data_IF_730184450950
#
_entry.id   IF_730184450950
#
_cell.length_a   1.000
_cell.length_b   1.000
_cell.length_c   1.000
_cell.angle_alpha   90.00
_cell.angle_beta   90.00
_cell.angle_gamma   90.00
#
_symmetry.space_group_name_H-M   'P 1'
#
loop_
_entity.id
_entity.type
_entity.pdbx_description
1 polymer ?
#
# COMPACT_ATOMS: atom_id res chain seq x y z
N UNK A 1 20.42 -9.70 41.39
CA UNK A 1 18.85 -9.59 41.17
C UNK A 1 18.80 -10.10 39.48
N UNK A 2 18.83 -11.11 39.04
CA UNK A 2 18.11 -12.28 38.33
C UNK A 2 16.58 -11.55 37.76
N UNK A 3 16.65 -10.93 37.02
CA UNK A 3 14.98 -10.23 36.48
C UNK A 3 14.75 -11.10 35.52
N UNK A 4 14.41 -12.63 35.44
CA UNK A 4 14.51 -13.19 34.46
C UNK A 4 13.14 -14.21 34.70
N UNK A 5 12.18 -13.07 34.87
CA UNK A 5 10.62 -13.78 35.15
C UNK A 5 10.60 -14.27 33.58
N UNK A 6 10.10 -15.77 33.67
CA UNK A 6 9.91 -16.83 32.41
C UNK A 6 8.85 -16.66 32.24
N UNK A 7 8.55 -15.86 30.83
CA UNK A 7 7.45 -15.65 30.08
C UNK A 7 7.15 -16.44 29.72
N UNK A 8 5.97 -16.67 28.64
CA UNK A 8 5.72 -17.86 27.44
C UNK A 8 6.80 -17.14 26.30
N UNK A 9 7.35 -18.39 25.47
CA UNK A 9 8.03 -17.92 24.29
C UNK A 9 7.33 -16.83 23.61
N UNK A 10 7.85 -15.97 23.09
CA UNK A 10 6.97 -14.48 22.26
C UNK A 10 7.50 -15.03 20.89
N UNK A 11 6.54 -15.53 20.02
CA UNK A 11 6.72 -15.84 18.41
C UNK A 11 6.35 -13.92 17.94
N UNK A 12 7.60 -13.83 17.42
CA UNK A 12 7.75 -12.02 16.78
C UNK A 12 6.96 -12.07 15.70
N UNK A 13 6.99 -11.08 14.87
CA UNK A 13 6.13 -11.14 13.49
C UNK A 13 7.72 -11.40 12.51
N UNK A 14 6.86 -12.16 11.48
CA UNK A 14 8.03 -12.62 10.20
C UNK A 14 8.70 -11.08 9.66
N UNK A 15 10.15 -10.82 9.75
CA UNK A 15 10.44 -9.52 8.99
C UNK A 15 11.65 -10.47 8.47
N UNK A 16 11.50 -10.06 6.82
CA UNK A 16 12.75 -10.84 6.16
C UNK A 16 13.21 -9.79 5.30
N UNK A 17 14.25 -10.03 4.60
CA UNK A 17 15.20 -9.29 3.17
C UNK A 17 14.77 -9.83 1.90
N UNK A 18 14.17 -9.21 0.87
CA UNK A 18 13.30 -9.33 -0.30
C UNK A 18 14.35 -8.93 -1.40
N UNK A 19 14.82 -9.71 -2.31
CA UNK A 19 15.41 -8.68 -3.40
C UNK A 19 14.60 -9.11 -4.32
N UNK A 20 14.60 -8.35 -5.10
CA UNK A 20 13.99 -7.95 -6.53
C UNK A 20 14.90 -7.10 -7.34
N UNK A 21 15.10 -7.80 -8.89
CA UNK A 21 15.80 -7.90 -10.09
C UNK A 21 14.77 -7.46 -10.93
N UNK A 22 15.12 -5.95 -11.70
CA UNK A 22 14.45 -5.98 -12.90
C UNK A 22 15.27 -6.43 -14.49
N UNK A 23 14.64 -6.24 -15.32
CA UNK A 23 14.81 -6.08 -16.82
C UNK A 23 16.42 -5.74 -17.26
N UNK A 24 16.66 -4.83 -16.38
CA UNK A 24 18.14 -4.03 -16.93
C UNK A 24 19.34 -4.43 -16.08
N UNK A 25 19.06 -5.81 -14.89
CA UNK A 25 19.66 -5.73 -14.12
C UNK A 25 19.88 -5.04 -13.01
N UNK A 26 19.17 -4.12 -12.52
CA UNK A 26 18.94 -3.51 -11.44
C UNK A 26 18.24 -4.45 -10.36
N UNK A 27 18.55 -3.84 -9.37
CA UNK A 27 18.23 -5.06 -7.96
C UNK A 27 18.40 -3.88 -6.87
N UNK A 28 17.28 -4.48 -6.22
CA UNK A 28 17.05 -3.55 -5.15
C UNK A 28 16.47 -4.51 -3.74
N UNK A 29 16.10 -3.98 -2.45
CA UNK A 29 15.85 -4.77 -1.65
C UNK A 29 14.45 -3.68 -0.83
N UNK A 30 13.61 -4.81 -0.22
CA UNK A 30 12.91 -4.74 0.71
C UNK A 30 13.20 -4.77 2.08
N UNK A 31 12.56 -4.61 3.62
CA UNK A 31 12.12 -5.32 4.39
C UNK A 31 11.04 -5.76 4.68
N UNK A 32 10.16 -6.74 4.97
CA UNK A 32 9.07 -7.06 4.76
C UNK A 32 8.60 -8.61 4.85
N UNK A 33 7.35 -8.45 5.41
CA UNK A 33 6.32 -10.17 5.70
C UNK A 33 6.97 -10.90 4.87
N UNK A 34 7.67 -11.77 4.50
CA UNK A 34 7.97 -13.18 3.61
C UNK A 34 6.82 -13.84 3.04
N UNK A 35 5.56 -13.44 2.89
CA UNK A 35 4.26 -13.55 2.23
C UNK A 35 3.68 -13.14 1.41
N UNK A 36 3.08 -14.18 -0.32
CA UNK A 36 2.65 -13.42 -1.02
C UNK A 36 3.74 -12.19 -1.86
N UNK A 37 4.91 -12.73 -2.03
CA UNK A 37 6.03 -11.72 -2.34
C UNK A 37 5.42 -11.24 -4.00
N UNK A 38 4.96 -12.13 -4.94
CA UNK A 38 4.25 -11.64 -6.07
C UNK A 38 3.66 -10.37 -5.74
N UNK A 39 2.43 -10.66 -4.77
CA UNK A 39 1.18 -9.50 -4.82
C UNK A 39 1.96 -8.50 -4.45
N UNK A 40 2.99 -8.12 -3.52
CA UNK A 40 4.02 -6.97 -2.64
C UNK A 40 4.18 -6.83 -4.30
N UNK A 41 4.87 -7.55 -5.03
CA UNK A 41 5.72 -6.86 -6.01
C UNK A 41 4.92 -6.52 -7.23
N UNK A 42 3.72 -6.89 -7.59
CA UNK A 42 2.89 -6.02 -8.46
C UNK A 42 2.61 -5.19 -7.79
N UNK A 43 2.25 -5.33 -6.61
CA UNK A 43 1.05 -3.99 -6.04
C UNK A 43 2.21 -2.64 -5.83
N UNK A 44 3.48 -2.85 -5.93
CA UNK A 44 4.26 -2.26 -5.36
C UNK A 44 5.08 -1.62 -6.97
N UNK A 45 4.64 -1.94 -8.24
CA UNK A 45 5.07 -1.44 -9.12
C UNK A 45 3.74 -0.83 -9.76
N UNK A 46 2.87 -1.21 -9.80
CA UNK A 46 1.47 -0.12 -9.71
C UNK A 46 1.79 0.64 -8.92
N UNK A 47 1.92 0.93 -7.74
CA UNK A 47 2.37 2.03 -7.02
C UNK A 47 3.44 2.86 -6.86
N UNK A 48 4.46 2.61 -7.46
CA UNK A 48 5.34 3.10 -8.24
C UNK A 48 5.27 3.93 -9.75
N UNK A 49 4.12 3.73 -9.94
CA UNK A 49 3.70 3.88 -11.28
C UNK A 49 4.36 3.47 -12.59
N UNK A 50 5.00 2.27 -12.67
CA UNK A 50 5.81 1.38 -13.02
C UNK A 50 4.88 0.76 -14.61
N UNK A 51 3.89 -0.12 -13.47
CA UNK A 51 2.61 -1.20 -14.18
C UNK A 51 1.73 0.08 -14.33
N UNK A 52 0.83 -0.17 -15.31
CA UNK A 52 -0.39 -0.03 -15.63
C UNK A 52 -1.53 -1.15 -15.52
N UNK A 53 -1.24 -2.04 -16.39
CA UNK A 53 -1.97 -3.14 -17.10
C UNK A 53 -1.60 -4.55 -17.00
N UNK A 54 -1.85 -5.62 -16.82
CA UNK A 54 -1.16 -7.07 -16.83
C UNK A 54 -0.19 -7.07 -17.57
N UNK A 55 -0.35 -7.13 -19.08
CA UNK A 55 0.05 -7.42 -20.35
C UNK A 55 1.46 -6.36 -20.48
N UNK A 56 1.74 -5.41 -19.14
CA UNK A 56 2.91 -5.06 -19.53
C UNK A 56 4.42 -5.66 -18.10
N UNK A 57 3.46 -7.11 -17.90
CA UNK A 57 4.34 -7.40 -17.12
C UNK A 57 4.75 -8.97 -17.60
N UNK A 58 5.91 -9.25 -18.51
CA UNK A 58 5.97 -10.41 -19.01
C UNK A 58 6.97 -11.52 -18.47
N UNK A 59 6.99 -11.11 -17.06
CA UNK A 59 7.59 -12.54 -16.21
C UNK A 59 7.45 -11.88 -14.58
N UNK A 60 7.31 -12.57 -13.90
CA UNK A 60 7.23 -12.84 -12.45
C UNK A 60 7.34 -13.98 -11.56
N UNK A 61 8.61 -14.14 -11.43
CA UNK A 61 9.27 -15.75 -10.82
C UNK A 61 9.62 -15.09 -9.15
N UNK A 62 9.29 -15.92 -8.88
CA UNK A 62 10.05 -16.13 -7.31
C UNK A 62 11.35 -17.23 -7.59
N UNK A 63 12.65 -17.06 -6.29
CA UNK A 63 13.66 -18.02 -6.28
C UNK A 63 13.86 -18.07 -5.01
N UNK A 64 14.39 -19.16 -4.99
CA UNK A 64 14.87 -19.15 -3.80
C UNK A 64 16.04 -18.18 -2.95
N UNK A 65 16.20 -18.36 -1.43
CA UNK A 65 17.00 -17.43 -0.58
C UNK A 65 18.57 -17.48 -1.64
N UNK A 66 19.13 -16.03 -1.61
CA UNK A 66 20.47 -15.75 -2.35
C UNK A 66 21.28 -14.76 -1.07
N UNK A 67 22.40 -15.44 -0.58
CA UNK A 67 23.18 -14.30 0.18
C UNK A 67 22.81 -13.34 1.39
N UNK A 68 22.08 -13.73 2.04
CA UNK A 68 21.36 -12.74 3.08
C UNK A 68 19.97 -11.77 2.72
N UNK A 69 19.80 -12.73 1.66
CA UNK A 69 17.79 -12.17 1.41
C UNK A 69 17.50 -14.07 1.71
N UNK A 70 16.10 -13.69 2.41
CA UNK A 70 15.24 -15.09 2.14
C UNK A 70 14.35 -15.04 1.11
N UNK A 71 14.53 -13.80 0.00
CA UNK A 71 13.68 -14.44 -1.49
C UNK A 71 14.54 -13.77 -1.84
N UNK A 72 14.56 -14.00 -3.49
CA UNK A 72 14.73 -13.06 -5.02
C UNK A 72 13.21 -13.17 -5.34
N UNK A 73 13.03 -12.24 -6.00
CA UNK A 73 12.39 -12.12 -7.33
C UNK A 73 12.86 -11.18 -8.61
N UNK A 74 12.72 -12.04 -9.61
CA UNK A 74 12.91 -11.78 -10.99
C UNK A 74 11.45 -10.94 -11.77
N UNK A 75 11.64 -9.53 -12.14
CA UNK A 75 10.20 -9.50 -12.72
C UNK A 75 10.91 -9.02 -14.08
N UNK A 76 10.38 -9.44 -15.46
CA UNK A 76 10.57 -8.79 -16.57
C UNK A 76 9.09 -8.21 -17.31
N UNK A 77 9.53 -6.87 -17.50
CA UNK A 77 8.59 -6.22 -17.78
C UNK A 77 8.78 -5.94 -19.15
N UNK A 78 7.98 -4.96 -19.62
CA UNK A 78 8.01 -4.70 -20.93
C UNK A 78 8.17 -3.68 -21.41
N UNK A 79 8.73 -3.29 -22.29
CA UNK A 79 9.47 -1.76 -22.94
C UNK A 79 9.03 -0.84 -22.21
N UNK A 80 7.46 -0.55 -22.26
CA UNK A 80 7.07 0.51 -22.48
C UNK A 80 6.72 1.19 -20.94
N UNK A 81 6.49 -0.28 -20.13
CA UNK A 81 6.59 0.09 -18.23
C UNK A 81 8.13 0.12 -18.29
N UNK A 82 9.15 -0.89 -18.88
CA UNK A 82 10.81 -0.43 -17.97
C UNK A 82 10.72 0.95 -18.41
N UNK A 83 10.29 1.95 -19.58
CA UNK A 83 10.87 3.49 -19.71
C UNK A 83 10.17 4.18 -18.77
N UNK A 84 9.26 3.80 -17.79
CA UNK A 84 8.99 4.32 -16.86
C UNK A 84 9.49 4.01 -15.61
N UNK A 85 10.29 3.51 -15.31
CA UNK A 85 10.94 2.82 -14.37
C UNK A 85 11.83 3.65 -14.08
N UNK A 86 12.38 4.31 -13.15
CA UNK A 86 13.46 5.57 -12.79
C UNK A 86 13.96 5.27 -11.19
N UNK A 87 15.43 4.00 -11.80
CA UNK A 87 16.08 4.23 -10.44
C UNK A 87 16.37 4.74 -9.61
N UNK A 88 16.65 4.65 -8.39
CA UNK A 88 17.14 5.70 -7.11
C UNK A 88 18.82 5.94 -7.90
N UNK A 89 19.11 7.48 -7.55
CA UNK A 89 21.02 7.49 -8.21
C UNK A 89 22.05 6.36 -7.18
N UNK A 90 22.98 6.43 -8.10
CA UNK A 90 24.02 5.48 -7.33
C UNK A 90 24.44 5.94 -5.95
N UNK A 91 24.62 5.01 -5.19
CA UNK A 91 25.06 5.26 -3.39
C UNK A 91 23.89 5.57 -2.68
N UNK A 92 22.46 5.22 -3.22
CA UNK A 92 21.19 5.31 -2.16
C UNK A 92 21.39 4.04 -1.94
N UNK A 93 22.06 2.84 -1.71
CA UNK A 93 22.04 1.61 -1.20
C UNK A 93 20.68 0.71 -1.73
N UNK A 94 20.66 -0.68 -1.35
CA UNK A 94 19.88 -1.37 -2.05
C UNK A 94 18.46 -1.88 -1.88
N UNK A 95 18.66 -0.46 -0.12
CA UNK A 95 16.92 -0.39 0.17
C UNK A 95 16.65 0.91 0.61
N UNK A 96 17.26 1.62 -0.12
CA UNK A 96 16.07 3.35 -0.41
C UNK A 96 15.73 3.51 -1.66
N UNK A 97 14.98 2.43 -2.29
CA UNK A 97 13.93 2.35 -3.69
C UNK A 97 12.28 2.08 -2.84
N UNK A 98 11.85 3.86 -2.57
CA UNK A 98 9.77 3.69 -2.13
C UNK A 98 10.17 4.15 -0.82
N UNK A 99 9.58 5.52 -0.80
CA UNK A 99 9.03 6.13 -1.72
C UNK A 99 9.53 7.30 -2.75
N UNK A 100 10.71 7.23 -2.68
CA UNK A 100 11.89 7.58 -3.57
C UNK A 100 12.46 7.19 -4.64
N UNK A 101 12.17 7.22 -5.76
CA UNK A 101 12.17 8.89 -6.54
C UNK A 101 11.07 9.97 -5.42
N UNK A 102 10.46 9.31 -5.01
CA UNK A 102 9.50 10.57 -3.76
C UNK A 102 8.94 11.55 -4.22
N UNK A 103 9.69 12.58 -5.22
CA UNK A 103 9.49 13.34 -5.73
C UNK A 103 10.39 13.88 -6.87
N UNK A 104 11.13 13.01 -7.26
CA UNK A 104 12.65 13.14 -7.72
C UNK A 104 12.94 13.86 -8.96
N UNK A 105 11.14 13.98 -9.63
CA UNK A 105 10.99 15.17 -10.63
C UNK A 105 9.75 15.96 -10.08
N UNK A 106 9.48 17.17 -9.72
CA UNK A 106 8.35 17.77 -9.52
C UNK A 106 7.64 17.60 -10.94
N UNK A 107 7.55 16.32 -11.75
CA UNK A 107 6.94 16.78 -12.71
C UNK A 107 6.38 15.58 -13.45
N UNK A 108 5.92 14.47 -12.64
CA UNK A 108 5.17 13.47 -13.00
C UNK A 108 4.15 13.12 -12.15
N UNK A 109 3.48 14.19 -11.75
CA UNK A 109 2.07 13.98 -10.73
C UNK A 109 0.99 12.85 -10.97
N UNK A 110 0.64 12.27 -9.90
CA UNK A 110 -0.31 11.38 -10.31
C UNK A 110 -1.52 12.27 -11.47
N UNK A 111 -1.98 11.67 -12.56
CA UNK A 111 -2.71 12.85 -13.92
C UNK A 111 -3.95 13.30 -12.77
N UNK A 112 -4.00 14.23 -13.08
CA UNK A 112 -5.65 15.03 -12.37
C UNK A 112 -6.72 14.39 -12.49
N UNK A 113 -7.10 13.90 -11.36
CA UNK A 113 -8.31 13.26 -11.45
C UNK A 113 -9.29 13.56 -11.53
N UNK A 114 -10.73 13.69 -11.82
CA UNK A 114 -11.86 14.31 -11.71
C UNK A 114 -12.69 14.08 -10.48
N UNK A 115 -13.62 14.32 -9.56
CA UNK A 115 -14.43 14.31 -8.66
C UNK A 115 -14.22 13.01 -8.03
N UNK A 116 -15.03 12.28 -6.58
CA UNK A 116 -15.29 11.47 -6.16
C UNK A 116 -16.76 10.75 -6.90
N UNK A 117 -17.08 9.45 -6.51
CA UNK A 117 -18.53 9.16 -7.10
C UNK A 117 -19.43 9.74 -5.77
N UNK A 118 -20.64 9.92 -6.23
CA UNK A 118 -21.75 10.27 -4.76
C UNK A 118 -21.92 8.89 -4.29
N UNK A 119 -21.86 7.49 -5.29
CA UNK A 119 -21.62 6.18 -4.22
C UNK A 119 -20.45 6.15 -3.45
N UNK A 120 -19.44 6.25 -3.91
CA UNK A 120 -18.29 6.39 -2.66
C UNK A 120 -18.39 7.48 -1.45
N UNK A 121 -18.81 8.70 -1.71
CA UNK A 121 -19.46 9.74 -0.50
C UNK A 121 -20.47 8.91 0.25
N UNK A 122 -21.02 8.45 -0.43
CA UNK A 122 -22.22 7.85 0.72
C UNK A 122 -21.81 6.64 1.25
N UNK A 123 -21.06 5.82 0.77
CA UNK A 123 -20.27 5.09 1.72
C UNK A 123 -19.30 4.80 2.73
N UNK A 124 -18.97 6.42 2.63
CA UNK A 124 -17.55 6.61 3.34
C UNK A 124 -18.49 7.53 4.83
N UNK A 125 -19.51 7.98 4.55
CA UNK A 125 -20.39 8.83 5.49
C UNK A 125 -21.38 7.59 6.12
N UNK A 126 -21.64 6.20 5.70
CA UNK A 126 -22.14 5.14 6.43
C UNK A 126 -21.41 4.84 7.57
N UNK A 127 -20.90 5.43 8.79
CA UNK A 127 -20.14 5.23 10.21
C UNK A 127 -20.65 3.78 10.36
N UNK A 128 -21.36 2.87 10.62
CA UNK A 128 -21.79 1.70 10.92
C UNK A 128 -20.96 0.63 9.68
N UNK A 129 -21.22 1.18 8.73
CA UNK A 129 -20.70 -0.16 7.47
C UNK A 129 -19.28 0.20 7.72
N UNK A 130 -18.31 1.53 7.65
CA UNK A 130 -17.23 2.06 7.71
C UNK A 130 -16.55 0.75 9.23
N UNK A 131 -17.09 1.20 10.52
CA UNK A 131 -16.94 0.12 11.46
C UNK A 131 -16.78 -1.07 11.39
N UNK A 132 -17.79 -1.98 10.32
CA UNK A 132 -17.94 -3.43 10.21
C UNK A 132 -16.84 -3.43 9.10
N UNK A 133 -16.58 -2.56 8.31
CA UNK A 133 -15.22 -3.10 7.36
C UNK A 133 -14.21 -3.13 8.70
N UNK A 134 -13.82 -2.31 9.47
CA UNK A 134 -12.15 -1.99 10.02
C UNK A 134 -12.57 -3.22 11.10
N UNK A 135 -14.00 -3.99 11.70
CA UNK A 135 -13.82 -5.05 12.52
C UNK A 135 -13.77 -5.99 11.90
N UNK A 136 -14.12 -6.40 10.65
CA UNK A 136 -14.16 -7.49 9.35
C UNK A 136 -12.42 -7.45 9.39
N UNK A 137 -11.66 -6.64 8.87
CA UNK A 137 -10.37 -6.72 8.63
C UNK A 137 -9.38 -6.48 9.58
N UNK A 138 -10.17 -6.68 10.74
CA UNK A 138 -9.25 -7.21 12.42
C UNK A 138 -9.39 -8.80 12.09
N UNK A 139 -10.47 -9.02 11.96
CA UNK A 139 -10.75 -10.45 12.47
C UNK A 139 -9.71 -10.89 11.39
N UNK A 140 -9.66 -10.50 9.97
CA UNK A 140 -9.07 -11.39 9.00
C UNK A 140 -7.84 -11.25 9.08
N UNK A 141 -7.10 -10.27 9.96
CA UNK A 141 -5.92 -10.73 9.52
C UNK A 141 -4.98 -11.41 10.97
N UNK A 142 -4.60 -12.35 10.45
CA UNK A 142 -3.53 -13.43 10.98
C UNK A 142 -2.69 -13.58 11.47
N UNK A 143 -1.63 -12.68 11.14
CA UNK A 143 -0.80 -12.40 11.38
C UNK A 143 -0.82 -11.40 12.76
N UNK A 144 -1.02 -10.49 12.44
CA UNK A 144 -1.63 -9.64 13.85
C UNK A 144 -2.11 -10.63 14.95
N UNK A 145 -3.23 -10.99 14.91
CA UNK A 145 -3.99 -12.09 15.85
C UNK A 145 -2.84 -12.97 16.46
N UNK A 146 -2.46 -13.69 15.82
CA UNK A 146 -0.98 -14.26 16.45
C UNK A 146 0.27 -14.18 17.13
N UNK A 147 0.71 -12.97 16.58
CA UNK A 147 1.84 -12.52 16.57
C UNK A 147 1.93 -11.00 17.28
N UNK A 148 0.74 -9.84 16.48
CA UNK A 148 0.72 -8.49 16.23
C UNK A 148 2.35 -8.16 15.79
N UNK A 149 2.90 -6.91 15.91
CA UNK A 149 4.07 -6.48 15.11
C UNK A 149 3.87 -6.20 14.08
N UNK A 150 2.44 -6.36 13.28
CA UNK A 150 2.97 -5.89 12.05
C UNK A 150 1.20 -4.62 11.71
N UNK A 151 1.48 -3.90 10.44
CA UNK A 151 -0.02 -2.81 10.30
C UNK A 151 -0.49 -4.00 9.35
N UNK A 152 -1.88 -3.74 9.64
CA UNK A 152 -2.65 -4.79 8.54
C UNK A 152 -3.95 -3.30 7.90
N UNK A 153 -4.04 -3.78 6.36
CA UNK A 153 -4.94 -2.75 5.66
C UNK A 153 -6.01 -3.47 4.73
N UNK A 154 -7.44 -3.10 4.66
CA UNK A 154 -8.23 -3.85 3.88
C UNK A 154 -8.52 -3.76 2.41
N UNK A 155 -8.79 -4.08 1.48
CA UNK A 155 -9.76 -3.45 -0.06
C UNK A 155 -10.85 -3.87 -0.05
N UNK A 156 -11.92 -2.44 -0.18
CA UNK A 156 -13.14 -2.39 -0.28
C UNK A 156 -13.62 -2.08 -1.57
N UNK A 157 -14.38 -3.29 -2.24
CA UNK A 157 -14.73 -2.99 -3.37
C UNK A 157 -16.09 -3.43 -3.66
N UNK A 158 -17.38 -2.83 -4.24
CA UNK A 158 -18.60 -2.37 -4.18
C UNK A 158 -19.08 -2.45 -2.49
N UNK A 159 -18.51 -1.74 -2.05
CA UNK A 159 -18.87 -1.59 -0.60
C UNK A 159 -19.00 -2.93 0.65
N UNK A 160 -17.83 -3.63 0.01
CA UNK A 160 -17.46 -4.88 0.83
C UNK A 160 -15.91 -5.30 1.05
N UNK A 161 -15.31 -5.88 1.80
CA UNK A 161 -14.29 -6.07 1.88
C UNK A 161 -14.16 -7.63 1.50
N UNK A 162 -13.12 -7.09 0.34
CA UNK A 162 -12.63 -7.80 -0.36
C UNK A 162 -11.27 -8.51 -0.40
N UNK A 163 -9.58 -8.05 0.11
CA UNK A 163 -8.84 -8.52 0.79
C UNK A 163 -8.38 -7.80 2.00
N UNK A 164 -7.67 -8.84 2.97
CA UNK A 164 -7.30 -8.10 3.60
C UNK A 164 -5.15 -8.56 3.17
N UNK A 165 -4.67 -7.25 3.91
CA UNK A 165 -2.68 -7.29 3.61
C UNK A 165 -2.41 -7.13 5.01
N UNK A 166 -1.33 -7.83 5.11
CA UNK A 166 -0.34 -7.57 6.31
C UNK A 166 0.98 -7.35 5.81
N UNK A 167 1.58 -6.23 6.79
CA UNK A 167 3.18 -6.51 6.50
C UNK A 167 3.83 -5.70 7.77
N UNK A 168 4.91 -5.69 7.93
CA UNK A 168 5.67 -5.03 9.01
C UNK A 168 5.62 -3.52 8.78
N UNK A 169 5.87 -3.14 7.23
CA UNK A 169 5.72 -2.64 6.62
C UNK A 169 4.89 -1.70 6.21
N UNK A 170 3.37 -0.48 6.82
CA UNK A 170 2.62 0.51 6.36
C UNK A 170 2.58 0.79 4.95
N UNK A 171 3.84 1.13 4.32
CA UNK A 171 3.80 1.38 2.93
C UNK A 171 3.46 -0.23 1.87
N UNK A 172 3.66 -1.21 2.62
CA UNK A 172 3.61 -2.74 1.81
C UNK A 172 2.77 -3.32 1.73
N UNK A 173 1.57 -2.82 2.99
CA UNK A 173 0.12 -3.05 3.21
C UNK A 173 -0.12 -1.89 1.82
N UNK A 174 -0.20 -0.94 2.03
CA UNK A 174 -0.70 -0.35 0.28
C UNK A 174 -0.46 -1.02 -0.81
N UNK A 175 0.94 -1.54 -0.80
CA UNK A 175 1.59 -2.45 -2.14
C UNK A 175 0.73 -3.56 -2.37
N UNK A 176 0.48 -4.45 -1.11
CA UNK A 176 -0.25 -5.38 -1.33
C UNK A 176 -1.70 -5.71 -1.67
N UNK A 177 -2.44 -4.02 -1.28
CA UNK A 177 -3.91 -4.61 -1.10
C UNK A 177 -3.73 -3.72 -3.33
N UNK A 178 -2.98 -3.01 -3.81
CA UNK A 178 -3.37 -2.26 -5.07
C UNK A 178 -2.90 -3.85 -5.49
N UNK A 179 -1.66 -4.68 -5.22
CA UNK A 179 -1.47 -5.81 -5.84
C UNK A 179 -2.17 -6.87 -6.00
N UNK A 180 -3.73 -7.14 -5.08
CA UNK A 180 -4.51 -7.93 -4.80
C UNK A 180 -5.31 -7.23 -5.91
N UNK A 181 -5.61 -5.82 -5.48
CA UNK A 181 -7.04 -5.52 -6.56
C UNK A 181 -6.57 -5.33 -7.94
N UNK A 182 -5.06 -5.24 -8.43
CA UNK A 182 -4.52 -5.18 -9.95
C UNK A 182 -4.69 -6.69 -10.02
N UNK A 183 -4.37 -7.87 -9.95
CA UNK A 183 -4.92 -8.86 -10.44
C UNK A 183 -6.39 -9.28 -9.88
N UNK A 184 -7.34 -9.02 -9.40
CA UNK A 184 -8.45 -8.94 -9.62
C UNK A 184 -9.35 -8.01 -10.50
N UNK A 185 -8.59 -6.80 -11.40
CA UNK A 185 -8.94 -6.44 -11.87
C UNK A 185 -9.87 -4.85 -11.68
N UNK A 186 -10.07 -5.34 -9.92
CA UNK A 186 -10.64 -3.78 -9.62
C UNK A 186 -10.36 -2.59 -9.15
N UNK A 187 -9.45 -2.43 -9.30
CA UNK A 187 -8.46 -0.94 -9.45
C UNK A 187 -9.25 -0.02 -9.76
N UNK A 188 -10.09 1.11 -8.88
CA UNK A 188 -10.60 1.84 -9.77
C UNK A 188 -11.39 2.92 -8.79
N UNK A 189 -11.83 3.95 -9.14
CA UNK A 189 -12.11 4.85 -7.96
C UNK A 189 -13.52 4.74 -7.30
N UNK A 190 -13.59 4.03 -7.19
CA UNK A 190 -15.13 3.20 -6.10
C UNK A 190 -14.65 2.12 -5.21
N UNK A 191 -12.88 1.71 -5.23
CA UNK A 191 -12.54 1.14 -4.34
C UNK A 191 -11.77 2.31 -2.98
N UNK A 192 -11.86 1.43 -2.18
CA UNK A 192 -11.33 1.64 -0.57
C UNK A 192 -10.06 0.93 -0.05
N UNK A 193 -8.85 1.63 0.07
CA UNK A 193 -8.59 1.10 0.92
C UNK A 193 -8.17 2.16 2.66
N UNK A 194 -8.43 0.51 3.23
CA UNK A 194 -8.47 0.59 4.82
C UNK A 194 -7.25 0.50 5.28
N UNK A 195 -7.12 1.44 6.18
CA UNK A 195 -5.49 1.53 7.05
C UNK A 195 -5.62 1.08 8.40
N UNK A 196 -4.81 0.50 9.08
CA UNK A 196 -4.10 0.56 10.62
C UNK A 196 -3.38 2.06 11.18
N UNK A 197 -3.11 2.26 10.42
CA UNK A 197 -1.39 3.50 10.06
C UNK A 197 -1.80 4.57 9.80
N UNK A 198 -1.22 5.73 10.27
CA UNK A 198 -1.14 6.91 9.61
C UNK A 198 -1.18 7.21 8.43
N UNK A 199 -1.53 8.14 7.70
CA UNK A 199 -1.49 8.30 6.02
C UNK A 199 -0.68 9.10 6.04
N UNK A 200 0.37 9.13 5.38
CA UNK A 200 1.96 10.30 4.98
C UNK A 200 1.28 10.25 3.14
N UNK A 201 2.16 11.76 3.05
CA UNK A 201 2.17 11.77 1.61
C UNK A 201 2.81 10.91 0.43
N UNK A 202 3.52 10.03 1.54
CA UNK A 202 4.39 8.84 0.47
C UNK A 202 2.90 8.13 0.51
N UNK A 203 2.53 7.62 1.11
CA UNK A 203 0.91 6.73 1.27
C UNK A 203 -0.21 7.11 0.04
N UNK A 204 -0.22 8.39 0.10
CA UNK A 204 -1.23 9.00 -0.81
C UNK A 204 -0.88 8.77 -2.11
N UNK A 205 0.38 9.00 -2.34
CA UNK A 205 1.16 9.21 -3.41
C UNK A 205 0.54 7.74 -4.03
N UNK A 206 1.20 6.31 -3.77
CA UNK A 206 0.98 5.49 -3.60
C UNK A 206 -0.87 5.20 -4.04
N UNK A 207 -1.47 5.32 -3.03
CA UNK A 207 -2.99 5.05 -3.49
C UNK A 207 -3.34 5.82 -4.40
N UNK A 208 -2.91 7.50 -5.13
CA UNK A 208 -3.34 7.82 -5.94
C UNK A 208 -2.98 7.18 -7.52
N UNK A 209 -1.92 7.00 -7.59
CA UNK A 209 -1.48 5.62 -8.39
C UNK A 209 -1.80 4.36 -9.43
N UNK A 210 -2.18 3.83 -7.54
CA UNK A 210 -3.04 2.71 -7.60
C UNK A 210 -4.14 3.28 -8.41
N UNK A 211 -4.69 4.08 -8.23
CA UNK A 211 -6.23 3.95 -8.86
C UNK A 211 -7.75 4.64 -7.92
N UNK A 212 -7.26 4.61 -6.27
CA UNK A 212 -8.36 4.24 -5.31
C UNK A 212 -8.99 5.50 -5.05
N UNK A 213 -10.27 5.30 -4.74
CA UNK A 213 -11.18 6.90 -4.15
C UNK A 213 -10.76 7.07 -3.07
N UNK A 214 -10.47 6.39 -2.02
CA UNK A 214 -10.01 6.81 -0.86
C UNK A 214 -8.92 5.66 0.20
N UNK A 215 -8.62 6.56 0.84
CA UNK A 215 -7.88 6.36 1.98
C UNK A 215 -8.01 6.23 3.34
N UNK A 216 -8.59 5.53 4.23
CA UNK A 216 -9.86 5.10 5.32
C UNK A 216 -8.44 4.43 6.26
N UNK A 217 -8.31 5.62 7.59
CA UNK A 217 -7.35 5.49 8.39
C UNK A 217 -8.18 5.60 9.73
N UNK A 218 -8.00 4.64 10.74
CA UNK A 218 -8.09 4.77 12.37
C UNK A 218 -7.17 5.89 13.02
N UNK A 219 -6.06 6.62 12.09
CA UNK A 219 -5.13 7.20 12.47
C UNK A 219 -5.39 8.66 11.83
N UNK A 220 -4.61 9.59 11.50
CA UNK A 220 -4.56 10.79 10.97
C UNK A 220 -3.64 10.88 9.60
N UNK A 221 -4.08 11.67 8.66
CA UNK A 221 -3.24 12.36 7.95
C UNK A 221 -2.40 13.08 7.93
N UNK A 222 -1.22 13.23 7.22
CA UNK A 222 -0.02 14.36 7.34
C UNK A 222 -0.75 15.46 6.49
N UNK A 223 -0.47 16.74 6.72
CA UNK A 223 -0.57 17.79 5.79
C UNK A 223 -0.44 17.93 4.16
N UNK A 224 1.30 16.82 3.56
CA UNK A 224 1.39 16.67 3.09
C UNK A 224 0.36 15.41 2.09
N UNK A 225 -0.27 14.68 3.35
CA UNK A 225 -1.18 13.34 2.56
C UNK A 225 -2.12 14.09 2.06
N UNK A 226 -2.78 15.32 2.62
CA UNK A 226 -3.82 16.17 2.06
C UNK A 226 -3.36 17.24 1.24
N UNK A 227 -2.57 17.88 0.81
CA UNK A 227 -1.80 18.34 -0.25
C UNK A 227 -2.35 17.34 -1.76
N UNK A 228 -1.32 16.19 -1.53
CA UNK A 228 -1.45 14.84 -2.59
C UNK A 228 -2.87 14.88 -3.43
N UNK A 229 -3.63 14.97 -1.81
CA UNK A 229 -4.91 13.72 -1.80
C UNK A 229 -5.55 15.20 -2.55
N UNK A 230 -5.82 16.23 -2.39
CA UNK A 230 -6.20 17.02 -3.00
C UNK A 230 -6.50 17.67 -4.21
N UNK A 231 -4.87 17.30 -4.43
CA UNK A 231 -4.68 17.89 -5.88
C UNK A 231 -4.97 16.63 -7.15
N UNK A 232 -5.67 15.36 -6.43
CA UNK A 232 -5.54 14.23 -7.18
C UNK A 232 -6.67 13.11 -7.02
N UNK A 233 -7.86 14.56 -6.66
CA UNK A 233 -9.01 13.70 -6.33
C UNK A 233 -9.09 12.37 -5.79
N UNK A 234 -8.23 11.96 -4.27
CA UNK A 234 -8.48 10.98 -3.39
C UNK A 234 -8.91 11.32 -2.33
N UNK A 235 -9.99 10.92 -1.33
CA UNK A 235 -10.66 10.80 -0.38
C UNK A 235 -9.74 10.66 1.13
N UNK A 236 -9.38 11.74 1.53
CA UNK A 236 -9.00 10.91 3.13
C UNK A 236 -9.75 10.66 4.26
N UNK A 237 -9.61 9.64 5.33
CA UNK A 237 -10.38 9.55 5.90
C UNK A 237 -9.76 9.35 7.50
N UNK A 238 -9.70 10.36 8.03
CA UNK A 238 -8.68 10.62 9.35
C UNK A 238 -9.80 9.82 10.43
N UNK A 239 -9.48 8.90 11.39
CA UNK A 239 -9.95 8.65 12.83
C UNK A 239 -11.46 7.59 12.35
N UNK A 240 -11.06 7.15 11.84
CA UNK A 240 -12.78 7.03 10.84
C UNK A 240 -13.67 6.00 11.92
N UNK A 241 -12.91 5.53 13.23
CA UNK A 241 -13.61 4.91 14.19
C UNK A 241 -14.12 5.51 15.23
N UNK A 242 -14.03 6.37 15.26
CA UNK A 242 -13.88 7.97 16.33
C UNK A 242 -15.34 8.13 16.36
N UNK A 243 -15.73 8.64 17.12
CA UNK A 243 -17.64 9.19 16.95
C UNK A 243 -17.28 10.75 15.75
N UNK A 244 -16.39 11.34 15.76
CA UNK A 244 -16.21 12.10 14.87
C UNK A 244 -15.58 11.60 13.69
N UNK A 245 -15.10 10.75 12.68
CA UNK A 245 -14.34 11.03 11.85
C UNK A 245 -13.83 12.74 11.11
N UNK A 246 -12.60 12.52 10.43
CA UNK A 246 -12.35 13.56 10.06
C UNK A 246 -11.79 13.60 8.39
N UNK A 247 -12.72 14.13 7.49
CA UNK A 247 -12.92 14.00 6.08
C UNK A 247 -12.33 14.87 5.52
N UNK A 248 -11.22 14.74 4.61
CA UNK A 248 -10.46 15.64 3.46
C UNK A 248 -10.93 15.28 2.16
N UNK A 249 -11.70 16.05 2.08
CA UNK A 249 -12.68 15.94 0.74
C UNK A 249 -11.63 16.65 -0.86
N UNK A 250 -11.73 15.95 -1.68
CA UNK A 250 -10.37 16.78 -2.64
C UNK A 250 -10.79 17.87 -3.40
N UNK A 251 -12.65 18.14 -3.71
CA UNK A 251 -12.95 19.73 -3.88
C UNK A 251 -13.21 20.34 -2.06
N UNK A 252 -12.99 21.43 -2.29
CA UNK A 252 -13.19 22.23 -0.73
C UNK A 252 -14.60 22.42 -0.61
N UNK A 253 -15.23 21.09 -0.49
CA UNK A 253 -16.76 21.83 0.47
C UNK A 253 -15.70 21.02 1.83
N UNK A 254 -15.48 21.82 2.55
CA UNK A 254 -15.99 21.39 4.14
C UNK A 254 -17.13 21.66 5.03
N UNK A 255 -17.79 20.25 5.15
CA UNK A 255 -18.66 20.17 5.45
C UNK A 255 -18.34 19.75 6.93
#
# INVERSE_FOLDING_TARGET
MSTDLPGPERVLAPEARVRVRLNDGTAFGWSCTPQDLSVLALGWLVCEGVVRTPDEIEDLTEHDAEDGFAACLSVRLAPQALARWKPAPPGSGEFAVGPSALFAALGQEPGRRGPESPELRTLLKDRDRVAGWFREMFDRASIRSSVGGVHTGGLVVDGALAHVAEDVSRHHVVDRLAGSAFLDGTLGRDTIFLLSARISGAMAVKACRAGVGALVSRSVPTELAATVAGSHGLVLVGRARREVPHYYWPTGEAE
#
